data_IF_037973549296
#
_entry.id   IF_037973549296
#
_cell.length_a   1.000
_cell.length_b   1.000
_cell.length_c   1.000
_cell.angle_alpha   90.00
_cell.angle_beta   90.00
_cell.angle_gamma   90.00
#
_symmetry.space_group_name_H-M   'P 1'
#
loop_
_entity.id
_entity.type
_entity.pdbx_description
1 polymer ?
#
# COMPACT_ATOMS: atom_id res chain seq x y z
N UNK A 1 4.91 -3.62 -24.33
CA UNK A 1 4.13 -4.11 -23.39
C UNK A 1 2.89 -3.90 -23.55
N UNK A 2 2.15 -4.29 -24.53
CA UNK A 2 0.46 -4.51 -24.47
C UNK A 2 -0.06 -4.19 -23.02
N UNK A 3 0.53 -4.95 -22.16
CA UNK A 3 0.18 -4.55 -20.57
C UNK A 3 0.05 -3.41 -19.69
N UNK A 4 0.71 -2.66 -20.60
CA UNK A 4 1.08 -1.86 -19.13
C UNK A 4 -0.03 -0.65 -19.19
N UNK A 5 -0.72 -0.57 -20.48
CA UNK A 5 -1.70 0.27 -20.98
C UNK A 5 -2.99 0.14 -19.80
N UNK A 6 -2.86 -1.53 -19.49
CA UNK A 6 -4.19 -1.82 -18.64
C UNK A 6 -4.69 -1.68 -17.66
N UNK A 7 -3.20 -1.25 -16.75
CA UNK A 7 -2.97 -0.70 -15.83
C UNK A 7 -2.88 0.61 -15.04
N UNK A 8 -3.21 1.68 -16.11
CA UNK A 8 -2.74 3.02 -15.67
C UNK A 8 -3.88 3.23 -14.77
N UNK A 9 -5.31 3.37 -14.84
CA UNK A 9 -6.25 3.95 -14.41
C UNK A 9 -6.02 3.34 -12.50
N UNK A 10 -5.51 2.06 -12.49
CA UNK A 10 -5.30 1.34 -10.71
C UNK A 10 -3.77 1.74 -10.95
N UNK A 11 -3.05 2.46 -11.88
CA UNK A 11 -2.22 3.44 -10.66
C UNK A 11 -2.59 4.97 -10.35
N UNK A 12 -3.17 5.52 -11.28
CA UNK A 12 -3.59 6.12 -10.38
C UNK A 12 -4.46 6.35 -9.25
N UNK A 13 -5.30 5.27 -9.37
CA UNK A 13 -5.79 4.74 -7.99
C UNK A 13 -4.71 4.96 -6.84
N UNK A 14 -3.75 4.89 -7.12
CA UNK A 14 -2.92 4.56 -5.88
C UNK A 14 -2.18 5.62 -5.33
N UNK A 15 -2.33 6.98 -6.41
CA UNK A 15 -2.02 8.42 -5.07
C UNK A 15 -3.03 8.27 -5.21
N UNK A 16 -4.50 8.45 -5.18
CA UNK A 16 -5.43 8.33 -4.53
C UNK A 16 -5.62 8.22 -2.93
N UNK A 17 -5.20 6.43 -3.04
CA UNK A 17 -5.07 5.72 -1.63
C UNK A 17 -3.62 6.50 -0.74
N UNK A 18 -2.67 6.27 -1.06
CA UNK A 18 -1.69 7.36 -0.93
C UNK A 18 -2.30 8.44 -0.02
N UNK A 19 -2.64 9.60 -1.15
CA UNK A 19 -2.58 10.63 -0.36
C UNK A 19 -4.19 11.18 0.44
N UNK A 20 -4.53 9.91 0.56
CA UNK A 20 -6.15 9.57 1.91
C UNK A 20 -5.74 9.48 2.82
N UNK A 21 -4.22 8.25 3.09
CA UNK A 21 -3.26 8.03 4.08
C UNK A 21 -2.40 9.13 4.79
N UNK A 22 -2.02 10.64 3.38
CA UNK A 22 -1.77 11.34 4.19
C UNK A 22 -2.30 11.92 4.83
N UNK A 23 -3.90 12.48 4.21
CA UNK A 23 -4.94 13.17 4.87
C UNK A 23 -4.82 12.86 6.68
N UNK A 24 -5.25 11.77 6.46
CA UNK A 24 -5.54 11.11 8.38
C UNK A 24 -4.24 11.01 8.75
N UNK A 25 -3.19 11.29 8.53
CA UNK A 25 -1.85 11.63 9.41
C UNK A 25 -1.39 13.25 9.45
N UNK A 26 -1.92 14.02 8.44
CA UNK A 26 -1.66 15.66 8.65
C UNK A 26 -2.58 16.45 8.71
N UNK A 27 -4.38 15.89 8.65
CA UNK A 27 -5.41 16.50 9.11
C UNK A 27 -5.02 16.98 10.41
N UNK A 28 -5.18 16.35 11.30
CA UNK A 28 -5.12 16.67 13.29
C UNK A 28 -3.92 17.71 13.33
N UNK A 29 -3.11 18.06 12.11
CA UNK A 29 -1.92 18.82 12.93
C UNK A 29 -2.33 20.50 11.98
N UNK A 30 -3.39 20.08 11.29
CA UNK A 30 -4.06 21.27 11.09
C UNK A 30 -5.13 22.63 11.93
N UNK A 31 -4.44 23.96 12.13
CA UNK A 31 -5.49 24.52 12.69
C UNK A 31 -7.09 25.09 12.37
N UNK A 32 -7.53 23.93 12.25
CA UNK A 32 -9.38 24.24 11.96
C UNK A 32 -10.48 23.83 12.73
N UNK A 33 -9.83 23.38 13.87
CA UNK A 33 -11.08 23.17 14.84
C UNK A 33 -11.92 21.41 14.64
N UNK A 34 -11.96 20.92 13.10
CA UNK A 34 -12.59 19.94 12.84
C UNK A 34 -11.42 18.73 12.07
N UNK A 35 -12.04 17.91 12.39
CA UNK A 35 -11.73 16.89 11.01
C UNK A 35 -12.70 16.12 10.06
N UNK A 36 -12.68 16.15 8.86
CA UNK A 36 -13.55 15.83 8.22
C UNK A 36 -13.91 14.56 7.72
N UNK A 37 -15.04 13.45 7.65
CA UNK A 37 -14.59 12.27 7.87
C UNK A 37 -13.85 11.62 6.85
N UNK A 38 -13.75 12.21 5.76
CA UNK A 38 -12.50 11.97 4.72
C UNK A 38 -11.65 11.65 5.25
N UNK A 39 -11.02 12.39 6.20
CA UNK A 39 -9.56 12.87 7.19
C UNK A 39 -9.83 11.48 8.19
N UNK A 40 -11.05 11.38 8.62
CA UNK A 40 -10.95 9.99 9.41
C UNK A 40 -11.05 8.73 9.27
N UNK A 41 -11.56 8.57 8.02
CA UNK A 41 -11.26 7.12 7.55
C UNK A 41 -10.18 7.68 6.50
N UNK A 42 -9.33 8.34 6.47
CA UNK A 42 -7.94 7.65 5.42
C UNK A 42 -6.86 6.94 5.95
N UNK A 43 -7.16 6.22 6.82
CA UNK A 43 -6.50 4.72 7.03
C UNK A 43 -6.82 3.84 6.49
N UNK A 44 -7.95 3.94 5.84
CA UNK A 44 -8.83 2.81 4.60
C UNK A 44 -7.92 2.91 3.16
N UNK A 45 -7.24 3.88 3.24
CA UNK A 45 -6.00 3.84 1.82
C UNK A 45 -5.21 2.76 1.85
N UNK A 46 -5.07 1.86 3.30
CA UNK A 46 -4.18 1.06 3.11
C UNK A 46 -4.67 -0.07 2.46
N UNK A 47 -5.70 -0.49 3.12
CA UNK A 47 -6.40 -1.64 2.53
C UNK A 47 -6.97 -1.70 0.86
N UNK A 48 -7.11 -0.41 0.27
CA UNK A 48 -7.23 -0.33 -0.78
C UNK A 48 -5.82 -0.20 -1.86
N UNK A 49 -4.59 -0.26 -0.82
CA UNK A 49 -3.06 -0.80 -1.54
C UNK A 49 -3.08 -2.18 -1.49
N UNK A 50 -3.74 -2.59 -0.19
CA UNK A 50 -3.70 -4.34 -0.48
C UNK A 50 -4.75 -5.30 -1.27
N UNK A 51 -5.46 -4.33 -1.54
CA UNK A 51 -6.74 -4.85 -2.90
C UNK A 51 -6.09 -5.12 -3.87
N UNK A 52 -5.73 -3.76 -4.03
CA UNK A 52 -5.13 -3.45 -5.71
C UNK A 52 -3.65 -4.46 -5.47
N UNK A 53 -3.02 -4.78 -4.53
CA UNK A 53 -2.05 -5.74 -4.71
C UNK A 53 -2.15 -7.50 -4.93
N UNK A 54 -3.00 -7.26 -4.62
CA UNK A 54 -3.96 -8.97 -4.60
C UNK A 54 -4.56 -9.23 -6.25
N UNK A 55 -5.05 -8.14 -6.74
CA UNK A 55 -5.12 -8.35 -7.94
C UNK A 55 -4.27 -7.91 -8.96
N UNK A 56 -2.92 -6.77 -8.74
CA UNK A 56 -2.07 -7.07 -9.63
C UNK A 56 -1.17 -8.18 -9.59
N UNK A 57 -1.13 -8.94 -8.33
CA UNK A 57 -0.35 -10.19 -8.59
C UNK A 57 -0.82 -11.09 -9.19
N UNK A 58 -2.52 -11.52 -9.26
CA UNK A 58 -2.68 -12.65 -9.92
C UNK A 58 -2.78 -12.01 -11.11
N UNK A 59 -2.53 -10.90 -11.82
CA UNK A 59 -2.60 -10.35 -13.06
C UNK A 59 -1.29 -10.65 -14.25
N UNK A 60 -0.08 -10.06 -13.41
CA UNK A 60 1.00 -10.09 -13.76
C UNK A 60 1.65 -11.85 -13.43
N UNK A 61 1.12 -12.96 -12.31
CA UNK A 61 2.13 -14.03 -12.10
C UNK A 61 0.68 -15.09 -12.13
N UNK A 62 -0.53 -14.94 -12.17
CA UNK A 62 -1.51 -16.34 -12.07
C UNK A 62 -1.41 -17.07 -13.37
N UNK A 63 -1.41 -16.24 -14.28
CA UNK A 63 -1.38 -17.54 -15.48
C UNK A 63 -0.09 -18.20 -15.72
N UNK A 64 1.33 -17.65 -15.77
CA UNK A 64 2.33 -18.13 -15.54
C UNK A 64 2.29 -19.18 -14.19
N UNK A 65 1.45 -19.05 -13.05
CA UNK A 65 1.27 -20.08 -11.88
C UNK A 65 0.28 -21.03 -12.30
N UNK A 66 -0.47 -21.25 -13.12
CA UNK A 66 -1.09 -22.47 -13.52
C UNK A 66 -0.90 -23.11 -14.59
N UNK A 67 0.36 -22.20 -15.49
CA UNK A 67 0.57 -22.58 -16.09
C UNK A 67 2.93 -23.75 -16.04
N UNK A 68 2.37 -23.52 -15.08
CA UNK A 68 3.92 -24.31 -13.90
C UNK A 68 4.90 -23.11 -14.20
N UNK A 69 5.09 -22.19 -15.05
CA UNK A 69 5.75 -21.32 -15.22
C UNK A 69 6.64 -20.59 -14.30
N UNK A 70 5.35 -20.52 -12.66
CA UNK A 70 5.73 -19.79 -11.69
C UNK A 70 7.35 -20.18 -10.69
N UNK A 71 7.86 -19.37 -10.31
CA UNK A 71 9.33 -19.67 -10.06
C UNK A 71 9.03 -18.76 -9.06
N UNK A 72 9.23 -19.46 -7.32
CA UNK A 72 8.81 -18.44 -6.18
C UNK A 72 10.03 -17.93 -5.84
N UNK A 73 11.28 -18.42 -6.05
CA UNK A 73 12.21 -17.55 -5.65
C UNK A 73 12.36 -16.15 -6.57
N UNK A 74 12.22 -16.56 -8.24
CA UNK A 74 12.22 -15.14 -8.86
C UNK A 74 11.33 -14.32 -8.50
N UNK A 75 9.87 -14.78 -7.77
CA UNK A 75 8.74 -13.69 -7.61
C UNK A 75 9.16 -13.22 -6.40
N UNK A 76 10.01 -13.57 -5.26
CA UNK A 76 10.10 -13.13 -3.96
C UNK A 76 11.24 -11.67 -4.35
N UNK A 77 12.38 -12.50 -4.77
CA UNK A 77 13.18 -11.38 -5.45
C UNK A 77 12.46 -10.15 -5.88
N UNK A 78 11.60 -10.65 -7.04
CA UNK A 78 11.47 -9.08 -7.09
C UNK A 78 10.47 -8.23 -6.36
N UNK A 79 9.80 -9.12 -5.71
CA UNK A 79 8.98 -8.53 -4.57
C UNK A 79 9.72 -7.86 -3.59
N UNK A 80 11.05 -8.54 -3.10
CA UNK A 80 11.88 -7.23 -2.59
C UNK A 80 12.36 -6.68 -3.08
N UNK A 81 12.86 -6.49 -3.83
CA UNK A 81 13.67 -5.54 -4.71
C UNK A 81 12.64 -4.02 -5.05
N UNK A 82 11.17 -4.51 -5.42
CA UNK A 82 10.06 -3.50 -5.40
C UNK A 82 10.04 -2.87 -3.88
N UNK A 83 10.01 -3.36 -2.39
CA UNK A 83 9.74 -2.48 -1.43
C UNK A 83 10.81 -2.34 -0.25
N UNK A 84 12.14 -3.64 -0.30
CA UNK A 84 13.28 -3.69 0.90
C UNK A 84 14.34 -2.38 0.41
N UNK A 85 14.37 -1.80 -0.63
CA UNK A 85 15.60 -1.12 -1.05
C UNK A 85 15.34 0.80 -0.06
N UNK A 86 13.91 1.04 -0.35
CA UNK A 86 13.10 2.05 -0.12
C UNK A 86 13.26 1.94 1.76
N UNK A 87 12.81 0.95 2.44
CA UNK A 87 12.27 0.65 3.57
C UNK A 87 13.11 0.68 4.59
N UNK A 88 14.15 0.26 3.81
CA UNK A 88 16.10 0.53 4.49
C UNK A 88 16.44 1.60 4.62
N UNK A 89 16.48 2.41 3.74
CA UNK A 89 16.26 4.00 3.43
C UNK A 89 15.97 4.98 4.21
N UNK A 90 14.21 4.27 4.38
CA UNK A 90 13.75 5.22 5.43
C UNK A 90 13.52 4.71 7.06
N UNK A 91 14.03 3.51 7.15
CA UNK A 91 14.21 3.22 8.64
C UNK A 91 16.16 3.87 9.02
N UNK A 92 16.97 3.76 8.10
CA UNK A 92 17.71 4.59 8.94
C UNK A 92 17.84 5.88 8.51
N UNK A 93 16.97 6.40 7.77
CA UNK A 93 17.09 7.95 7.79
C UNK A 93 15.86 8.21 9.07
N UNK A 94 15.06 8.11 9.31
CA UNK A 94 14.29 7.87 11.10
C UNK A 94 15.46 7.58 12.03
N UNK A 95 16.14 6.37 12.23
CA UNK A 95 16.96 6.07 12.72
C UNK A 95 17.65 7.76 12.88
N UNK A 96 18.89 8.00 12.25
CA UNK A 96 19.80 9.35 11.79
C UNK A 96 19.18 10.56 12.37
N UNK A 97 17.71 10.48 11.87
CA UNK A 97 16.98 11.65 12.71
C UNK A 97 16.57 11.80 14.16
N UNK A 98 16.60 10.87 14.65
CA UNK A 98 16.17 10.09 16.31
C UNK A 98 17.92 10.80 16.99
N UNK A 99 18.14 10.27 16.18
CA UNK A 99 20.19 10.26 17.00
C UNK A 99 20.07 11.80 17.08
N UNK A 100 20.41 12.59 15.79
CA UNK A 100 20.85 13.56 15.37
C UNK A 100 19.98 14.70 16.50
N UNK A 101 18.35 14.24 16.56
CA UNK A 101 17.02 14.84 17.25
C UNK A 101 17.68 14.84 18.95
N UNK A 102 17.80 13.52 19.44
CA UNK A 102 18.51 13.64 21.03
C UNK A 102 19.89 14.11 21.05
N UNK A 103 20.79 14.24 20.28
CA UNK A 103 21.84 15.07 20.16
C UNK A 103 21.65 16.75 20.09
N UNK A 104 20.56 17.33 19.40
CA UNK A 104 20.22 18.55 20.10
C UNK A 104 19.61 19.15 20.83
N UNK A 105 19.06 17.96 21.75
CA UNK A 105 18.63 18.26 23.27
C UNK A 105 17.05 18.28 22.97
N UNK A 106 16.34 17.60 21.74
CA UNK A 106 14.79 17.42 21.66
C UNK A 106 14.46 15.90 21.98
N UNK A 107 13.49 16.44 23.07
CA UNK A 107 12.58 14.95 23.63
C UNK A 107 12.02 13.99 22.12
N UNK A 108 12.99 12.92 22.19
CA UNK A 108 12.60 11.84 21.39
C UNK A 108 11.98 10.83 21.44
N UNK A 109 10.36 10.30 21.32
CA UNK A 109 9.50 9.17 21.46
C UNK A 109 10.64 7.59 21.67
N UNK A 110 11.14 7.06 22.76
CA UNK A 110 11.75 6.16 22.70
C UNK A 110 11.68 5.62 22.14
N UNK A 111 10.28 4.50 21.35
CA UNK A 111 9.69 3.74 20.96
C UNK A 111 10.84 4.33 19.09
N UNK A 112 10.74 5.24 18.89
CA UNK A 112 11.15 5.74 17.50
C UNK A 112 12.53 4.87 17.61
N UNK A 113 13.30 4.35 18.55
CA UNK A 113 14.72 3.65 18.24
C UNK A 113 14.60 2.93 19.39
N UNK A 114 13.36 1.94 19.35
CA UNK A 114 13.40 0.30 19.89
C UNK A 114 14.06 -0.12 19.63
N UNK A 115 15.64 -0.80 19.95
CA UNK A 115 16.60 -1.52 19.36
C UNK A 115 15.85 -3.04 18.98
N UNK A 116 15.04 -3.05 20.51
CA UNK A 116 14.73 -4.98 20.27
C UNK A 116 13.78 -4.64 19.04
N UNK A 117 13.05 -3.69 18.64
CA UNK A 117 12.25 -3.86 17.31
C UNK A 117 12.66 -3.72 15.82
N UNK A 118 14.12 -3.59 16.33
CA UNK A 118 15.48 -3.26 14.71
C UNK A 118 15.05 -5.06 14.13
N UNK A 119 15.16 -5.63 14.98
CA UNK A 119 15.34 -7.05 13.89
C UNK A 119 13.76 -7.54 13.07
N UNK A 120 12.94 -7.16 13.47
CA UNK A 120 11.70 -7.53 12.96
C UNK A 120 11.58 -6.60 11.79
N UNK A 121 11.76 -5.56 12.00
CA UNK A 121 11.91 -4.40 11.02
C UNK A 121 12.86 -4.61 9.82
N UNK A 122 14.18 -4.99 10.15
CA UNK A 122 14.72 -5.68 9.11
C UNK A 122 14.50 -6.89 8.49
N UNK A 123 13.80 -7.64 9.13
CA UNK A 123 13.04 -9.12 8.41
C UNK A 123 11.81 -8.84 7.81
N UNK A 124 11.13 -7.55 8.26
CA UNK A 124 9.78 -7.10 7.71
C UNK A 124 8.73 -8.36 8.32
N UNK A 125 8.77 -8.65 9.18
CA UNK A 125 7.82 -9.44 10.08
C UNK A 125 7.47 -8.59 11.40
N UNK A 126 7.89 -7.55 11.82
CA UNK A 126 6.97 -6.49 12.65
C UNK A 126 5.88 -6.37 12.96
N UNK A 127 5.33 -6.22 11.87
CA UNK A 127 3.53 -6.38 11.99
C UNK A 127 3.06 -7.58 11.89
N UNK A 128 3.35 -8.81 12.35
CA UNK A 128 3.06 -10.13 12.57
C UNK A 128 3.14 -10.52 14.45
N UNK A 129 3.35 -9.61 15.13
CA UNK A 129 3.54 -9.31 16.11
C UNK A 129 4.72 -10.12 16.67
N UNK A 130 5.58 -9.67 16.14
CA UNK A 130 7.06 -10.17 16.45
C UNK A 130 7.77 -8.67 16.87
N UNK A 131 7.66 -7.60 16.58
CA UNK A 131 7.94 -6.44 16.97
C UNK A 131 6.98 -6.08 18.42
N UNK A 132 7.85 -5.61 19.59
CA UNK A 132 7.20 -5.64 21.13
C UNK A 132 6.41 -4.00 20.91
N UNK A 133 7.03 -3.03 19.51
CA UNK A 133 6.17 -1.98 19.86
C UNK A 133 6.42 -0.95 18.30
N UNK A 134 5.71 -0.54 17.79
CA UNK A 134 5.50 0.62 16.45
C UNK A 134 7.05 1.24 16.42
N UNK A 135 8.08 0.92 16.48
CA UNK A 135 9.36 1.47 16.20
C UNK A 135 9.77 1.73 14.90
N UNK A 136 10.85 2.89 15.03
CA UNK A 136 11.35 3.42 13.62
C UNK A 136 10.73 3.86 12.66
N UNK A 137 10.44 3.63 11.35
CA UNK A 137 9.05 3.63 10.70
C UNK A 137 8.32 3.21 10.72
N UNK A 138 7.34 4.01 11.47
CA UNK A 138 5.75 3.30 11.80
C UNK A 138 5.02 3.03 10.64
N UNK A 139 5.19 3.83 9.83
CA UNK A 139 4.19 3.33 8.09
C UNK A 139 4.85 2.18 8.03
N UNK A 140 5.61 1.88 8.12
CA UNK A 140 6.30 0.72 6.83
C UNK A 140 5.43 -0.96 7.57
N UNK A 141 4.82 -0.97 8.33
CA UNK A 141 4.25 -1.66 9.60
C UNK A 141 3.14 -2.46 8.39
N UNK A 142 2.68 -1.83 7.14
CA UNK A 142 1.63 -2.36 5.92
C UNK A 142 2.49 -3.08 5.17
N UNK A 143 3.79 -2.72 5.14
CA UNK A 143 5.21 -3.69 4.01
C UNK A 143 5.32 -4.83 4.68
N UNK A 144 5.33 -5.01 6.53
CA UNK A 144 5.63 -5.84 6.83
C UNK A 144 4.46 -6.87 6.48
N UNK A 145 3.08 -6.61 6.76
CA UNK A 145 2.20 -6.92 6.06
C UNK A 145 1.80 -7.53 4.85
N UNK A 146 2.34 -6.73 3.50
CA UNK A 146 2.51 -6.97 2.50
C UNK A 146 3.51 -8.23 1.58
N UNK A 147 4.82 -8.27 2.96
CA UNK A 147 5.75 -9.17 2.82
C UNK A 147 5.20 -10.66 3.17
N UNK A 148 4.42 -10.44 4.30
CA UNK A 148 3.52 -11.90 4.74
C UNK A 148 2.29 -12.10 3.70
N UNK A 149 1.70 -11.50 2.78
CA UNK A 149 1.16 -11.61 1.55
C UNK A 149 1.52 -12.01 0.07
N UNK A 150 3.03 -11.79 0.42
CA UNK A 150 4.20 -12.13 -0.83
C UNK A 150 4.32 -13.18 -0.17
N UNK A 151 4.85 -13.89 0.98
CA UNK A 151 5.29 -15.44 1.26
C UNK A 151 4.14 -16.17 0.95
N UNK A 152 2.77 -15.72 1.60
CA UNK A 152 1.88 -16.52 1.14
C UNK A 152 0.99 -16.78 0.08
N UNK A 153 2.11 -15.72 -0.97
CA UNK A 153 1.05 -15.33 -2.75
C UNK A 153 0.70 -17.10 -3.32
N UNK A 154 1.59 -18.30 -3.20
CA UNK A 154 1.24 -19.36 -3.91
C UNK A 154 -0.19 -20.03 -3.38
N UNK A 155 -0.66 -19.57 -2.08
CA UNK A 155 -1.45 -20.10 -1.53
C UNK A 155 -2.92 -19.48 -1.97
N UNK A 156 -2.72 -18.34 -2.09
CA UNK A 156 -3.54 -17.23 -2.82
C UNK A 156 -3.86 -17.45 -4.30
N UNK A 157 -2.52 -17.86 -5.14
CA UNK A 157 -2.64 -17.89 -6.42
C UNK A 157 -3.32 -19.73 -6.56
N UNK A 158 -2.82 -20.69 -6.06
CA UNK A 158 -3.69 -21.54 -5.74
C UNK A 158 -5.79 -21.51 -5.70
N UNK A 159 -5.69 -20.92 -4.93
CA UNK A 159 -7.07 -20.75 -4.77
C UNK A 159 -8.00 -19.97 -5.96
N UNK A 160 -7.05 -18.69 -6.16
CA UNK A 160 -7.75 -17.73 -7.15
C UNK A 160 -7.81 -19.12 -8.59
N UNK A 161 -6.74 -19.77 -9.16
CA UNK A 161 -6.51 -20.41 -10.23
C UNK A 161 -7.54 -21.47 -10.31
N UNK A 162 -7.81 -22.13 -9.16
CA UNK A 162 -8.83 -23.19 -9.00
C UNK A 162 -10.23 -23.19 -9.50
N UNK A 163 -10.43 -20.83 -8.38
CA UNK A 163 -11.42 -20.77 -8.87
C UNK A 163 -11.78 -19.58 -10.04
N UNK A 164 -10.86 -19.86 -10.51
CA UNK A 164 -10.85 -19.03 -12.22
C UNK A 164 -12.37 -19.02 -12.98
N UNK A 165 -12.75 -20.29 -13.18
CA UNK A 165 -13.56 -20.73 -13.85
C UNK A 165 -15.02 -20.17 -13.28
N UNK A 166 -14.83 -20.18 -11.78
CA UNK A 166 -16.10 -19.49 -10.96
C UNK A 166 -15.79 -18.31 -10.04
N UNK A 167 -15.86 -17.17 -11.04
CA UNK A 167 -15.21 -16.04 -10.61
C UNK A 167 -16.43 -15.31 -9.51
N UNK A 168 -17.78 -15.25 -9.99
CA UNK A 168 -18.40 -14.88 -8.66
C UNK A 168 -18.62 -15.59 -7.74
N UNK A 169 -18.12 -16.62 -7.55
CA UNK A 169 -18.07 -17.78 -6.43
C UNK A 169 -16.83 -17.08 -5.46
N UNK A 170 -16.15 -16.83 -6.62
CA UNK A 170 -14.39 -16.19 -5.65
C UNK A 170 -14.98 -15.18 -5.11
N UNK A 171 -15.43 -13.93 -5.87
CA UNK A 171 -16.08 -12.80 -5.23
C UNK A 171 -16.62 -13.09 -3.81
N UNK A 172 -18.06 -13.50 -4.05
CA UNK A 172 -18.77 -13.93 -2.65
C UNK A 172 -18.22 -14.59 -1.77
N UNK A 173 -16.87 -15.74 -1.97
CA UNK A 173 -16.60 -16.38 -0.67
C UNK A 173 -15.16 -15.07 0.23
N UNK A 174 -14.44 -14.37 -0.87
CA UNK A 174 -14.03 -13.48 -0.40
C UNK A 174 -14.75 -11.99 0.36
N UNK A 175 -15.85 -11.52 0.05
CA UNK A 175 -16.75 -10.64 0.37
C UNK A 175 -16.90 -11.45 2.19
N UNK A 176 -17.77 -12.51 1.67
CA UNK A 176 -18.35 -13.35 3.14
C UNK A 176 -16.73 -13.62 4.00
N UNK A 177 -15.37 -13.96 3.19
CA UNK A 177 -14.20 -13.20 4.52
C UNK A 177 -14.22 -11.71 5.26
N UNK A 178 -14.50 -10.98 4.42
CA UNK A 178 -14.87 -9.52 4.90
C UNK A 178 -15.71 -9.43 5.66
N UNK A 179 -16.87 -10.30 5.38
CA UNK A 179 -17.75 -9.59 6.03
C UNK A 179 -17.87 -10.67 7.81
N UNK A 180 -17.03 -11.91 7.63
CA UNK A 180 -17.41 -12.49 8.64
C UNK A 180 -15.80 -11.79 9.59
N UNK A 181 -14.57 -11.87 9.23
CA UNK A 181 -13.17 -11.67 9.87
C UNK A 181 -13.35 -10.55 10.48
N UNK A 182 -14.02 -9.27 10.28
CA UNK A 182 -13.87 -8.24 10.57
C UNK A 182 -14.75 -8.37 12.13
N UNK A 183 -15.96 -8.34 11.63
CA UNK A 183 -17.12 -7.94 13.26
C UNK A 183 -16.42 -9.32 14.08
N UNK A 184 -15.37 -10.95 13.70
CA UNK A 184 -15.33 -11.97 14.28
C UNK A 184 -13.88 -11.61 15.29
N UNK A 185 -12.74 -10.78 14.49
CA UNK A 185 -11.76 -10.31 15.07
C UNK A 185 -12.21 -9.31 16.01
N UNK A 186 -13.00 -8.00 16.05
CA UNK A 186 -13.47 -7.66 16.88
C UNK A 186 -14.06 -7.38 18.13
N UNK A 187 -14.84 -9.20 17.91
CA UNK A 187 -15.65 -9.42 18.81
C UNK A 187 -13.94 -10.45 20.31
N UNK A 188 -13.29 -10.87 19.56
CA UNK A 188 -12.40 -11.77 19.98
C UNK A 188 -11.57 -10.70 20.55
N UNK A 189 -11.18 -9.74 19.75
CA UNK A 189 -9.76 -9.24 20.19
C UNK A 189 -10.44 -7.96 21.13
N UNK A 190 -11.55 -7.21 20.93
CA UNK A 190 -12.18 -6.24 21.93
C UNK A 190 -11.40 -4.71 20.82
N UNK A 191 -10.99 -4.66 20.09
CA UNK A 191 -10.81 -3.53 18.89
C UNK A 191 -11.06 -3.92 17.19
N UNK A 192 -11.52 -2.84 16.64
CA UNK A 192 -10.73 -2.77 15.07
C UNK A 192 -10.04 -3.88 14.51
N UNK A 193 -9.68 -4.76 13.44
CA UNK A 193 -9.11 -5.31 12.66
C UNK A 193 -8.62 -4.14 11.59
N UNK A 194 -8.94 -2.64 11.60
CA UNK A 194 -8.52 -2.22 11.13
C UNK A 194 -7.43 -0.89 11.69
N UNK A 195 -7.22 -1.12 13.29
CA UNK A 195 -6.18 -0.33 13.77
C UNK A 195 -5.52 -1.59 14.55
N UNK A 196 -5.48 -2.72 13.87
CA UNK A 196 -4.53 -3.81 13.68
C UNK A 196 -2.94 -3.31 13.15
N UNK A 197 -1.98 -2.81 13.46
CA UNK A 197 -1.05 -2.97 12.81
C UNK A 197 0.13 -3.74 13.42
N UNK A 198 0.58 -3.71 14.22
CA UNK A 198 2.30 -4.59 14.91
C UNK A 198 1.40 -5.78 15.29
N UNK A 199 1.17 -5.94 16.00
CA UNK A 199 0.05 -7.31 16.91
C UNK A 199 -0.33 -7.94 15.66
N UNK A 200 -1.33 -7.38 14.69
CA UNK A 200 -1.97 -8.34 13.58
C UNK A 200 -1.87 -7.57 11.82
N UNK A 201 -0.83 -7.14 11.74
CA UNK A 201 -0.93 -6.62 10.41
C UNK A 201 -1.16 -8.00 9.24
N UNK A 202 -0.45 -8.82 9.59
CA UNK A 202 -0.73 -9.82 9.00
C UNK A 202 -1.85 -10.59 8.73
N UNK A 203 -2.66 -10.45 9.41
CA UNK A 203 -4.25 -10.77 9.54
C UNK A 203 -5.04 -9.92 8.63
N UNK A 204 -4.85 -8.58 8.97
CA UNK A 204 -5.60 -7.67 8.25
C UNK A 204 -5.51 -7.52 6.70
N UNK A 205 -3.93 -7.52 5.95
CA UNK A 205 -4.15 -7.67 4.59
C UNK A 205 -4.24 -8.98 4.24
N UNK A 206 -4.85 -10.02 4.57
CA UNK A 206 -5.38 -11.59 4.02
C UNK A 206 -6.71 -11.38 3.70
N UNK A 207 -8.28 -10.38 4.41
CA UNK A 207 -9.08 -10.31 3.23
C UNK A 207 -9.10 -9.44 2.40
N UNK A 208 -8.70 -8.30 2.43
CA UNK A 208 -8.07 -7.46 1.28
C UNK A 208 -7.95 -8.46 -0.02
N UNK A 209 -6.32 -8.64 0.04
CA UNK A 209 -5.90 -9.23 -0.40
C UNK A 209 -6.51 -10.32 -1.25
N UNK A 210 -6.81 -11.35 -0.88
CA UNK A 210 -7.88 -12.08 -1.15
C UNK A 210 -9.39 -12.41 -2.02
N UNK A 211 -9.72 -10.82 -1.63
CA UNK A 211 -10.72 -9.88 -2.42
C UNK A 211 -10.08 -9.23 -3.67
N UNK A 212 -8.53 -8.57 -3.75
CA UNK A 212 -7.87 -8.48 -4.71
C UNK A 212 -7.88 -9.84 -5.73
N UNK A 213 -7.44 -10.99 -5.35
CA UNK A 213 -7.41 -11.94 -6.33
C UNK A 213 -8.76 -12.08 -7.05
N UNK A 214 -9.66 -12.09 -5.95
CA UNK A 214 -11.18 -12.18 -6.64
C UNK A 214 -11.65 -11.92 -7.92
N UNK A 215 -11.08 -10.53 -7.49
CA UNK A 215 -11.83 -9.37 -8.12
C UNK A 215 -11.06 -9.12 -9.98
N UNK A 216 -9.79 -10.45 -9.57
CA UNK A 216 -9.17 -10.42 -10.78
C UNK A 216 -9.54 -11.63 -11.77
N UNK A 217 -9.90 -12.46 -11.35
CA UNK A 217 -10.56 -13.48 -11.44
C UNK A 217 -12.12 -12.94 -11.82
N UNK A 218 -12.91 -12.48 -11.83
CA UNK A 218 -14.09 -11.91 -12.02
C UNK A 218 -13.06 -10.72 -13.12
N UNK A 219 -12.24 -9.88 -13.44
CA UNK A 219 -12.01 -9.10 -14.51
C UNK A 219 -11.77 -10.04 -15.89
N UNK A 220 -10.99 -10.71 -15.29
CA UNK A 220 -10.22 -11.94 -16.70
C UNK A 220 -11.10 -12.41 -17.03
N UNK A 221 -12.42 -12.85 -16.25
CA UNK A 221 -13.50 -13.79 -17.15
C UNK A 221 -14.35 -12.71 -18.31
N UNK A 222 -14.12 -11.81 -18.28
CA UNK A 222 -14.66 -10.89 -19.18
C UNK A 222 -16.36 -11.01 -19.42
N UNK A 223 -16.57 -11.31 -18.15
CA UNK A 223 -18.50 -10.93 -17.95
C UNK A 223 -18.73 -10.24 -18.03
N UNK A 224 -18.29 -8.70 -17.20
CA UNK A 224 -18.79 -7.73 -17.03
C UNK A 224 -18.70 -6.61 -18.58
N UNK A 225 -19.36 -6.10 -18.30
CA UNK A 225 -19.83 -5.22 -20.28
C UNK A 225 -19.10 -3.77 -20.04
N UNK A 226 -17.69 -3.50 -20.69
CA UNK A 226 -17.05 -2.55 -20.70
C UNK A 226 -17.74 -1.46 -20.79
N UNK A 227 -18.65 -1.16 -21.50
CA UNK A 227 -19.92 0.38 -21.62
C UNK A 227 -20.11 0.67 -20.57
N UNK A 228 -20.37 -0.17 -19.27
CA UNK A 228 -21.00 0.21 -18.21
C UNK A 228 -20.16 0.31 -17.13
N UNK A 229 -18.43 -0.04 -17.20
CA UNK A 229 -17.50 0.43 -16.48
C UNK A 229 -17.10 1.80 -15.75
N UNK A 230 -17.39 2.38 -16.63
CA UNK A 230 -17.61 4.48 -16.57
C UNK A 230 -18.51 4.86 -15.08
N UNK A 231 -19.82 4.08 -15.58
CA UNK A 231 -20.61 4.49 -14.98
C UNK A 231 -20.95 3.70 -13.23
N UNK A 232 -20.36 2.68 -13.78
CA UNK A 232 -19.88 1.79 -12.23
C UNK A 232 -18.76 2.27 -11.93
N UNK A 233 -17.93 3.12 -12.08
CA UNK A 233 -16.83 3.47 -11.42
C UNK A 233 -17.33 4.61 -10.34
N UNK A 234 -18.31 5.80 -11.49
CA UNK A 234 -18.47 6.86 -10.83
C UNK A 234 -19.70 6.56 -9.88
N UNK A 235 -20.76 5.76 -9.82
CA UNK A 235 -21.78 5.28 -8.76
C UNK A 235 -20.44 4.84 -7.87
N UNK A 236 -19.98 3.82 -7.36
CA UNK A 236 -18.95 2.88 -6.83
C UNK A 236 -17.65 4.09 -6.23
N UNK A 237 -17.89 5.05 -6.89
CA UNK A 237 -16.92 6.35 -6.21
C UNK A 237 -17.97 6.94 -5.54
N UNK A 238 -18.99 7.63 -5.88
CA UNK A 238 -20.10 8.02 -4.83
C UNK A 238 -20.42 7.46 -3.95
N UNK A 239 -20.93 5.95 -3.67
CA UNK A 239 -21.14 5.40 -2.50
C UNK A 239 -19.97 5.05 -1.65
N UNK A 240 -18.71 5.14 -1.88
CA UNK A 240 -17.31 4.94 -1.33
C UNK A 240 -17.25 6.29 -0.34
N UNK A 241 -17.52 7.64 -1.35
CA UNK A 241 -17.54 8.75 -0.49
C UNK A 241 -18.49 9.32 0.54
N UNK A 242 -19.72 8.35 -0.26
CA UNK A 242 -21.18 8.70 1.15
C UNK A 242 -21.21 7.76 2.56
N UNK A 243 -20.52 6.84 1.84
CA UNK A 243 -20.45 5.47 2.78
C UNK A 243 -19.24 5.73 4.31
N UNK A 244 -18.35 7.04 3.65
CA UNK A 244 -17.32 7.31 4.25
C UNK A 244 -17.71 8.52 5.00
N UNK A 245 -18.51 9.39 4.23
CA UNK A 245 -19.34 10.67 4.99
C UNK A 245 -20.16 10.57 6.16
N UNK A 246 -21.16 9.64 6.03
CA UNK A 246 -22.16 9.15 6.85
C UNK A 246 -21.52 7.86 7.92
N UNK A 247 -20.33 7.51 8.01
CA UNK A 247 -20.06 6.92 9.02
C UNK A 247 -20.27 5.07 8.91
N UNK A 248 -20.17 4.55 7.62
CA UNK A 248 -20.18 3.38 7.55
C UNK A 248 -19.30 2.58 7.68
N UNK A 249 -19.53 1.37 8.16
CA UNK A 249 -18.56 0.33 8.88
C UNK A 249 -17.58 0.52 7.66
N UNK A 250 -16.18 -0.17 8.83
CA UNK A 250 -14.84 -0.21 7.03
C UNK A 250 -15.15 -1.15 6.47
N UNK A 251 -15.26 -2.47 6.89
CA UNK A 251 -15.89 -3.26 5.86
C UNK A 251 -16.63 -3.09 4.83
N UNK A 252 -17.49 -2.57 4.52
CA UNK A 252 -18.16 -1.54 3.75
C UNK A 252 -17.74 -0.89 3.17
N UNK A 253 -17.19 0.18 3.12
CA UNK A 253 -16.04 1.03 2.23
C UNK A 253 -14.89 0.16 1.89
N UNK A 254 -14.37 -0.89 2.43
CA UNK A 254 -13.26 -1.41 1.47
C UNK A 254 -13.90 -2.34 0.73
N UNK A 255 -15.39 -3.22 0.36
CA UNK A 255 -16.13 -3.84 -0.49
C UNK A 255 -16.33 -3.20 -1.95
N UNK A 256 -17.15 -1.77 -1.53
CA UNK A 256 -17.23 -0.87 -2.38
C UNK A 256 -15.81 -0.18 -3.34
N UNK A 257 -14.91 0.24 -2.31
CA UNK A 257 -13.33 0.35 -3.36
C UNK A 257 -12.86 -0.42 -3.80
N UNK A 258 -12.92 -2.11 -3.19
CA UNK A 258 -13.03 -3.18 -4.68
C UNK A 258 -13.79 -2.95 -5.56
N UNK A 259 -14.86 -2.82 -5.29
CA UNK A 259 -15.22 -2.75 -6.44
C UNK A 259 -15.50 -1.09 -7.49
N UNK A 260 -14.98 -0.23 -6.99
CA UNK A 260 -14.27 0.44 -7.87
C UNK A 260 -13.17 0.20 -8.58
N UNK A 261 -12.27 -0.52 -7.75
CA UNK A 261 -10.83 -0.89 -8.91
C UNK A 261 -11.15 -1.72 -9.61
N UNK A 262 -12.14 -2.88 -9.35
CA UNK A 262 -12.84 -3.61 -9.96
C UNK A 262 -13.10 -3.37 -11.79
N UNK A 263 -13.72 -1.63 -11.53
CA UNK A 263 -14.97 -0.80 -12.19
C UNK A 263 -13.20 0.22 -13.19
N UNK A 264 -12.51 -0.23 -12.44
CA UNK A 264 -12.14 0.60 -13.04
C UNK A 264 -10.40 -0.16 -13.53
N UNK A 265 -10.65 -0.99 -13.50
CA UNK A 265 -9.66 -2.26 -13.88
C UNK A 265 -10.64 -2.81 -15.59
N UNK A 266 -11.42 -2.50 -15.43
CA UNK A 266 -12.59 -3.04 -16.33
C UNK A 266 -12.35 -1.75 -17.48
N UNK A 267 -12.71 -0.38 -17.01
CA UNK A 267 -13.08 0.54 -17.84
C UNK A 267 -11.30 1.04 -18.32
N UNK A 268 -10.04 0.49 -17.62
CA UNK A 268 -8.89 0.26 -18.44
C UNK A 268 -8.74 -0.35 -19.43
N UNK A 269 -9.15 -1.74 -19.31
CA UNK A 269 -9.07 -2.52 -20.52
C UNK A 269 -9.62 -2.21 -22.18
N UNK A 270 -11.07 -1.44 -22.10
CA UNK A 270 -11.27 -0.66 -23.02
C UNK A 270 -10.28 0.33 -23.32
N UNK A 271 -9.47 0.46 -22.94
CA UNK A 271 -8.32 1.81 -23.40
C UNK A 271 -8.87 3.16 -23.09
N UNK A 272 -9.36 3.69 -22.54
CA UNK A 272 -10.25 4.80 -21.72
C UNK A 272 -8.96 5.35 -21.14
N UNK A 273 -8.96 6.89 -21.45
CA UNK A 273 -8.07 7.70 -21.23
C UNK A 273 -8.53 9.07 -21.18
N UNK A 274 -8.23 9.40 -19.59
CA UNK A 274 -8.92 10.85 -18.81
C UNK A 274 -7.60 12.14 -18.95
N UNK A 275 -8.64 12.94 -19.82
CA UNK A 275 -7.30 14.39 -19.00
C UNK A 275 -6.26 14.39 -17.88
N UNK A 276 -5.15 14.52 -17.93
CA UNK A 276 -4.66 14.56 -17.09
C UNK A 276 -3.77 13.31 -16.03
N UNK A 277 -4.57 11.94 -16.98
CA UNK A 277 -3.99 11.04 -16.34
C UNK A 277 -2.36 10.38 -16.48
N UNK A 278 -1.82 11.33 -16.81
CA UNK A 278 -0.32 10.98 -17.19
C UNK A 278 0.14 11.63 -15.75
N UNK A 279 -0.20 12.74 -15.49
CA UNK A 279 0.07 13.01 -14.16
C UNK A 279 -0.10 11.87 -13.13
N UNK A 280 -1.38 11.79 -12.90
CA UNK A 280 -1.92 11.09 -11.33
C UNK A 280 -1.69 9.45 -11.59
N UNK A 281 -1.56 9.02 -13.19
CA UNK A 281 -0.51 7.77 -13.01
C UNK A 281 1.04 7.97 -12.76
N UNK A 282 1.79 9.11 -13.12
CA UNK A 282 3.51 9.59 -12.38
C UNK A 282 3.31 9.36 -10.53
N UNK A 283 2.15 9.75 -10.30
CA UNK A 283 2.19 10.03 -8.52
C UNK A 283 1.53 8.78 -7.73
N UNK A 284 0.94 8.09 -8.80
CA UNK A 284 0.61 6.45 -8.65
C UNK A 284 1.71 6.00 -8.75
N UNK A 285 2.95 5.88 -9.48
CA UNK A 285 4.32 5.35 -9.32
C UNK A 285 5.06 5.31 -8.45
N UNK A 286 4.99 6.89 -7.89
CA UNK A 286 6.01 7.73 -6.77
C UNK A 286 4.97 7.25 -5.18
N UNK A 287 4.08 6.81 -5.56
CA UNK A 287 3.31 6.46 -4.05
C UNK A 287 3.50 5.76 -2.87
N UNK A 288 4.34 4.86 -3.81
CA UNK A 288 5.12 4.09 -2.83
C UNK A 288 6.37 4.99 -2.01
N UNK A 289 7.02 5.94 -2.32
CA UNK A 289 8.36 6.58 -2.21
C UNK A 289 7.06 7.57 -0.95
N UNK A 290 6.03 8.33 -1.46
CA UNK A 290 4.87 9.52 -0.98
C UNK A 290 4.62 8.42 0.60
N UNK A 291 4.37 7.20 0.86
CA UNK A 291 3.45 6.30 1.88
C UNK A 291 4.61 6.33 2.88
N UNK A 292 6.09 5.59 2.68
CA UNK A 292 7.00 5.29 3.01
C UNK A 292 7.84 6.55 3.51
N UNK A 293 8.11 8.24 3.14
CA UNK A 293 8.64 9.05 4.06
C UNK A 293 7.42 10.00 4.52
N UNK A 294 6.08 9.81 4.45
CA UNK A 294 5.36 10.59 4.91
C UNK A 294 5.32 10.70 6.67
N UNK A 295 5.77 9.82 6.76
CA UNK A 295 5.69 10.04 8.34
C UNK A 295 6.85 10.69 9.18
N UNK A 296 8.48 10.12 8.41
CA UNK A 296 9.23 10.57 9.20
C UNK A 296 9.28 12.28 8.32
N UNK A 297 8.90 12.99 7.17
CA UNK A 297 8.69 14.02 6.51
C UNK A 297 7.90 14.94 7.60
N UNK A 298 6.72 14.46 7.93
CA UNK A 298 5.78 14.96 9.03
C UNK A 298 6.35 15.47 10.28
N UNK A 299 7.00 14.59 11.46
CA UNK A 299 7.90 14.67 11.65
C UNK A 299 8.88 15.88 11.48
N UNK A 300 9.34 15.56 11.04
CA UNK A 300 10.82 16.69 10.48
C UNK A 300 9.73 18.01 10.51
N UNK A 301 9.00 18.22 9.23
CA UNK A 301 8.15 19.54 8.85
C UNK A 301 7.61 20.47 9.82
N UNK A 302 6.66 19.64 10.73
CA UNK A 302 5.90 20.11 11.93
C UNK A 302 6.96 20.78 12.40
N UNK A 303 8.04 19.75 13.46
CA UNK A 303 8.97 20.47 14.12
C UNK A 303 9.49 21.46 13.61
N UNK A 304 9.94 21.30 12.53
CA UNK A 304 11.34 22.36 11.53
C UNK A 304 10.26 24.07 11.83
N UNK A 305 9.28 23.76 11.16
CA UNK A 305 7.88 24.93 11.36
C UNK A 305 7.71 25.36 12.80
N UNK A 306 7.60 24.60 13.63
CA UNK A 306 7.06 25.05 14.71
C UNK A 306 8.59 25.89 15.64
N UNK A 307 9.27 25.73 15.21
CA UNK A 307 10.38 26.33 15.61
C UNK A 307 11.04 27.17 15.03
N UNK A 308 10.97 27.45 13.64
CA UNK A 308 11.16 28.26 12.68
C UNK A 308 10.16 29.72 13.07
N UNK A 309 9.18 29.43 13.30
CA UNK A 309 7.70 30.66 13.03
C UNK A 309 6.91 30.61 14.44
N UNK A 310 8.12 30.06 15.54
CA UNK A 310 7.41 30.19 16.80
C UNK A 310 5.98 30.20 17.29
N UNK A 311 5.62 28.89 16.43
CA UNK A 311 4.43 28.61 16.68
C UNK A 311 3.85 27.69 18.17
N UNK A 312 2.76 27.70 18.74
CA UNK A 312 3.18 27.18 20.16
C UNK A 312 2.00 26.49 20.02
N UNK A 313 2.34 24.88 20.31
CA UNK A 313 1.81 23.48 20.06
C UNK A 313 2.24 23.11 18.65
N UNK A 314 1.12 21.89 18.43
CA UNK A 314 1.30 21.64 16.83
C UNK A 314 0.47 21.51 15.91
N UNK A 315 -0.07 22.78 15.80
CA UNK A 315 -1.11 22.84 15.25
C UNK A 315 -0.46 23.95 14.09
N UNK A 316 -0.85 24.14 12.93
CA UNK A 316 -0.21 24.52 12.22
C UNK A 316 -1.33 25.36 10.95
N UNK A 317 -0.99 26.71 11.27
CA UNK A 317 -2.04 27.62 10.06
C UNK A 317 -1.75 26.89 8.48
N UNK A 318 -3.09 27.28 7.96
CA UNK A 318 -3.34 26.18 6.50
C UNK A 318 -2.31 26.99 5.70
N UNK A 319 -1.50 27.80 5.24
CA UNK A 319 -0.65 27.78 4.51
C UNK A 319 0.66 26.87 4.65
N UNK A 320 0.74 27.32 6.27
CA UNK A 320 2.14 26.13 6.51
C UNK A 320 1.96 25.00 6.01
N UNK A 321 0.47 24.37 6.82
CA UNK A 321 0.18 22.69 6.57
C UNK A 321 0.53 22.47 5.34
N UNK A 322 -0.86 23.34 4.30
CA UNK A 322 -0.27 23.35 2.70
C UNK A 322 0.96 22.96 2.12
N UNK A 323 2.06 23.81 2.85
CA UNK A 323 2.84 23.93 2.02
C UNK A 323 4.16 22.91 2.09
N UNK A 324 3.83 22.22 3.59
CA UNK A 324 4.55 20.83 4.08
C UNK A 324 3.73 19.72 3.71
N UNK A 325 2.65 19.53 3.35
CA UNK A 325 1.86 18.62 2.17
C UNK A 325 2.36 18.65 0.87
N UNK A 326 2.16 20.08 0.35
CA UNK A 326 2.75 19.99 -1.22
C UNK A 326 4.31 19.29 -1.37
N UNK A 327 5.29 19.60 0.05
CA UNK A 327 6.48 19.75 -0.29
C UNK A 327 6.59 17.97 -0.12
N UNK A 328 5.89 17.48 0.37
CA UNK A 328 5.51 15.75 -0.07
C UNK A 328 5.92 15.28 -1.11
N UNK A 329 5.31 15.82 -2.21
CA UNK A 329 5.51 15.41 -3.44
C UNK A 329 6.66 15.37 -4.22
N UNK A 330 7.28 16.36 -4.32
CA UNK A 330 8.88 16.53 -4.91
C UNK A 330 9.70 15.77 -4.11
N UNK A 331 9.96 15.85 -2.88
CA UNK A 331 10.37 14.48 -1.73
C UNK A 331 10.32 12.97 -2.26
N UNK A 332 8.96 12.74 -2.50
CA UNK A 332 8.52 11.66 -2.88
C UNK A 332 9.21 11.05 -4.61
N UNK A 333 9.30 12.27 -5.33
CA UNK A 333 10.04 12.34 -6.69
C UNK A 333 10.95 11.69 -6.67
N UNK A 334 12.38 12.36 -5.39
CA UNK A 334 13.71 12.29 -5.31
C UNK A 334 14.24 11.40 -4.53
N UNK A 335 12.78 10.55 -3.34
CA UNK A 335 13.38 9.19 -2.94
C UNK A 335 13.01 8.05 -4.10
N UNK A 336 11.96 8.43 -4.86
CA UNK A 336 11.49 7.39 -5.89
C UNK A 336 12.69 7.29 -6.63
N UNK A 337 13.32 8.33 -7.41
CA UNK A 337 14.14 8.54 -8.68
C UNK A 337 15.41 8.34 -8.28
N UNK A 338 16.44 8.66 -7.11
CA UNK A 338 17.68 8.60 -6.91
C UNK A 338 17.43 6.90 -5.91
N UNK A 339 16.59 6.84 -5.08
CA UNK A 339 16.40 5.22 -3.99
C UNK A 339 15.86 3.95 -4.41
N UNK A 340 14.41 4.72 -4.80
CA UNK A 340 13.16 3.12 -5.29
C UNK A 340 13.87 2.71 -6.26
N UNK A 341 13.35 3.47 -7.35
CA UNK A 341 13.62 2.94 -9.17
C UNK A 341 15.28 2.21 -9.37
N UNK A 342 16.63 3.13 -9.07
CA UNK A 342 17.65 2.65 -9.58
C UNK A 342 18.11 1.40 -8.24
N UNK A 343 17.74 1.14 -7.12
CA UNK A 343 17.91 0.05 -6.45
C UNK A 343 17.19 -1.12 -6.97
N UNK A 344 15.72 -0.74 -7.40
CA UNK A 344 14.88 -2.09 -8.06
C UNK A 344 15.64 -2.39 -9.51
N UNK A 345 16.09 -1.91 -10.20
CA UNK A 345 16.68 -2.28 -11.20
C UNK A 345 18.07 -2.87 -11.43
N UNK A 346 18.91 -2.56 -10.22
CA UNK A 346 19.77 -2.62 -10.23
C UNK A 346 19.60 -4.49 -9.68
N UNK A 347 18.59 -4.69 -8.38
CA UNK A 347 18.43 -6.19 -8.26
C UNK A 347 17.97 -7.01 -9.37
N UNK A 348 17.07 -6.35 -9.72
CA UNK A 348 16.43 -7.04 -10.93
C UNK A 348 17.68 -7.59 -12.22
N UNK A 349 18.87 -6.40 -12.34
CA UNK A 349 19.96 -7.21 -13.09
C UNK A 349 20.98 -8.10 -12.80
N UNK A 350 21.19 -8.04 -11.04
CA UNK A 350 21.65 -8.97 -10.57
C UNK A 350 21.27 -10.34 -10.39
N UNK A 351 19.86 -10.61 -10.38
CA UNK A 351 18.98 -12.23 -10.45
C UNK A 351 19.21 -12.36 -12.50
N UNK A 352 19.32 -11.46 -13.02
CA UNK A 352 19.81 -11.76 -14.34
C UNK A 352 20.89 -12.44 -14.31
N UNK A 353 22.11 -11.46 -14.24
CA UNK A 353 23.76 -11.92 -14.42
C UNK A 353 23.73 -13.54 -13.21
N UNK A 354 23.38 -13.97 -12.08
CA UNK A 354 23.12 -14.98 -11.55
C UNK A 354 22.31 -16.24 -12.14
N UNK A 355 21.18 -15.96 -13.19
CA UNK A 355 20.55 -16.57 -13.81
C UNK A 355 21.91 -17.38 -15.10
N UNK A 356 22.27 -16.68 -15.43
CA UNK A 356 23.62 -16.54 -16.77
C UNK A 356 24.32 -17.39 -16.13
N UNK A 357 24.99 -17.10 -15.17
CA UNK A 357 26.27 -17.71 -14.48
C UNK A 357 25.72 -19.03 -14.12
N UNK A 358 24.67 -19.66 -13.66
CA UNK A 358 24.28 -20.72 -13.45
C UNK A 358 24.34 -21.64 -14.91
N UNK A 359 22.91 -20.94 -15.77
CA UNK A 359 23.33 -21.69 -16.95
C UNK A 359 24.62 -21.87 -17.31
N UNK A 360 25.20 -20.96 -17.46
CA UNK A 360 27.16 -21.01 -18.32
C UNK A 360 27.66 -22.10 -17.38
N UNK A 361 27.61 -22.55 -16.06
CA UNK A 361 27.98 -23.90 -15.47
C UNK A 361 27.88 -24.79 -15.57
N UNK A 362 25.98 -25.21 -15.83
CA UNK A 362 25.38 -26.07 -16.04
C UNK A 362 26.16 -26.32 -17.50
N UNK A 363 26.04 -25.68 -18.50
CA UNK A 363 26.51 -26.14 -19.67
C UNK A 363 27.98 -26.60 -19.92
N UNK A 364 29.08 -26.70 -19.19
CA UNK A 364 30.29 -26.64 -18.98
C UNK A 364 30.38 -27.85 -18.11
N UNK A 365 29.62 -28.58 -17.52
CA UNK A 365 29.03 -29.59 -17.01
C UNK A 365 28.56 -30.86 -17.44
#
# INVERSE_FOLDING_TARGET
MPDAAHIKPLTALRFFAAFWVVLFHYWPKLDVGFTPAIAQKGYLGVEAFFTLSGFILCHVYLSGFGEGRFRYGDFLWNRLARVYPLHLATLVGVGAMAIAGTMAGLTVDPNILAWKALPANLMLVHAWGFAPVSGWNHASWSISAEWFAYLTFPAFAFAAWKLRERPVAAVLGALAMIALLYPAFEALAGFSLTDATIQWGALRIVPCFAFGCALHALWRSGRFPARLSGYGAALLSMATLAAVQFGASDSIIIMLMGGLIFMLATLASDGFEFAGQSVFVYLGEISYSTYMICIPWKILAINGATKLFNIEGDKLPLLIWIGIVAALVPLSAISFHVIESPCRERMKTWARGWKQRRLAITAAT
#
